data_IF_833749294892
#
_entry.id   IF_833749294892
#
_cell.length_a   1.000
_cell.length_b   1.000
_cell.length_c   1.000
_cell.angle_alpha   90.00
_cell.angle_beta   90.00
_cell.angle_gamma   90.00
#
_symmetry.space_group_name_H-M   'P 1'
#
loop_
_entity.id
_entity.type
_entity.pdbx_description
1 polymer ?
#
# COMPACT_ATOMS: atom_id res chain seq x y z
N UNK A 1 0.32 13.32 -38.05
CA UNK A 1 0.71 13.54 -36.99
C UNK A 1 -0.35 12.55 -36.17
N UNK A 2 0.10 11.24 -35.58
CA UNK A 2 -0.79 10.61 -34.82
C UNK A 2 -0.44 10.64 -33.52
N UNK A 3 -1.64 10.95 -32.80
CA UNK A 3 -2.00 11.50 -31.79
C UNK A 3 -2.81 10.12 -30.71
N UNK A 4 -2.27 8.76 -31.48
CA UNK A 4 -2.93 7.64 -30.71
C UNK A 4 -2.33 7.09 -29.50
N UNK A 5 -0.52 7.42 -29.59
CA UNK A 5 0.11 6.70 -28.54
C UNK A 5 -0.53 7.47 -27.29
N UNK A 6 -0.65 8.28 -26.74
CA UNK A 6 -0.65 9.39 -25.81
C UNK A 6 -2.03 8.80 -25.19
N UNK A 7 -3.07 8.11 -25.97
CA UNK A 7 -4.50 7.20 -25.08
C UNK A 7 -4.23 6.23 -24.39
N UNK A 8 -3.23 5.51 -24.74
CA UNK A 8 -2.94 3.94 -24.58
C UNK A 8 -1.93 4.93 -22.98
N UNK A 9 -0.66 5.24 -22.94
CA UNK A 9 0.06 5.66 -22.08
C UNK A 9 -1.38 6.00 -20.97
N UNK A 10 -2.19 7.25 -21.35
CA UNK A 10 -3.12 7.44 -20.35
C UNK A 10 -3.86 6.26 -19.19
N UNK A 11 -4.53 5.30 -20.43
CA UNK A 11 -5.24 4.63 -19.39
C UNK A 11 -4.39 3.70 -18.72
N UNK A 12 -3.15 3.51 -19.09
CA UNK A 12 -1.79 2.64 -18.31
C UNK A 12 -1.51 3.25 -16.94
N UNK A 13 -1.47 4.86 -17.16
CA UNK A 13 -1.24 5.37 -15.82
C UNK A 13 -2.30 5.00 -15.16
N UNK A 14 -3.44 5.33 -15.43
CA UNK A 14 -4.69 5.55 -14.62
C UNK A 14 -4.72 4.44 -13.55
N UNK A 15 -4.31 3.43 -14.55
CA UNK A 15 -4.95 1.67 -14.07
C UNK A 15 -3.85 1.53 -12.86
N UNK A 16 -2.47 1.81 -13.28
CA UNK A 16 -1.74 1.63 -12.19
C UNK A 16 -1.68 2.77 -11.06
N UNK A 17 -2.33 3.70 -11.23
CA UNK A 17 -2.61 4.83 -9.89
C UNK A 17 -3.78 4.11 -9.44
N UNK A 18 -4.74 3.55 -9.68
CA UNK A 18 -5.84 3.23 -9.28
C UNK A 18 -5.10 1.56 -8.40
N UNK A 19 -4.33 0.63 -9.43
CA UNK A 19 -3.61 -0.57 -8.06
C UNK A 19 -3.04 0.15 -7.49
N UNK A 20 -2.33 0.67 -7.14
CA UNK A 20 -1.44 1.42 -6.08
C UNK A 20 -2.05 2.26 -5.22
N UNK A 21 -3.08 3.00 -5.78
CA UNK A 21 -4.74 3.29 -4.67
C UNK A 21 -4.80 1.98 -3.78
N UNK A 22 -5.08 0.97 -4.35
CA UNK A 22 -5.91 -0.11 -3.59
C UNK A 22 -4.53 -1.10 -3.07
N UNK A 23 -4.09 -0.55 -3.35
CA UNK A 23 -2.60 -1.45 -2.60
C UNK A 23 -2.60 -0.82 -0.83
N UNK A 24 -2.53 0.53 -1.67
CA UNK A 24 -2.33 1.42 -0.22
C UNK A 24 -3.09 0.89 1.16
N UNK A 25 -4.66 1.22 0.24
CA UNK A 25 -5.83 0.76 0.99
C UNK A 25 -5.75 -0.54 1.79
N UNK A 26 -4.96 -1.83 0.73
CA UNK A 26 -4.54 -2.93 1.51
C UNK A 26 -3.84 -2.93 2.74
N UNK A 27 -2.69 -2.33 2.17
CA UNK A 27 -1.69 -2.12 3.02
C UNK A 27 -2.13 -1.37 4.64
N UNK A 28 -3.29 -0.49 4.18
CA UNK A 28 -3.71 0.48 5.83
C UNK A 28 -4.57 -0.90 6.71
N UNK A 29 -5.19 -1.31 6.05
CA UNK A 29 -6.31 -2.20 6.71
C UNK A 29 -5.50 -3.43 7.40
N UNK A 30 -4.71 -3.99 6.56
CA UNK A 30 -3.89 -5.06 7.28
C UNK A 30 -2.63 -4.23 8.20
N UNK A 31 -2.15 -3.49 8.34
CA UNK A 31 -1.23 -2.42 9.47
C UNK A 31 -1.86 -2.34 10.54
N UNK A 32 -3.27 -1.98 10.40
CA UNK A 32 -4.43 -1.66 11.29
C UNK A 32 -4.63 -3.11 11.96
N UNK A 33 -4.87 -4.14 11.53
CA UNK A 33 -5.12 -5.65 11.67
C UNK A 33 -3.80 -6.21 12.75
N UNK A 34 -2.78 -5.94 12.12
CA UNK A 34 -1.06 -6.53 12.88
C UNK A 34 -1.04 -5.78 14.05
N UNK A 35 -1.50 -4.45 14.04
CA UNK A 35 -1.33 -3.69 15.20
C UNK A 35 -2.40 -4.18 16.72
N UNK A 36 -3.37 -4.59 16.06
CA UNK A 36 -4.26 -5.51 16.85
C UNK A 36 -3.88 -6.32 17.27
N UNK A 37 -2.61 -7.46 17.29
CA UNK A 37 -2.12 -8.42 17.10
C UNK A 37 -1.12 -7.48 18.61
N UNK A 38 -1.30 -9.34 19.64
CA UNK A 38 -0.16 -9.27 21.12
C UNK A 38 1.38 -8.66 20.01
N UNK A 39 2.16 -8.45 20.77
CA UNK A 39 3.80 -8.65 20.76
C UNK A 39 4.17 -9.84 20.35
N UNK A 40 4.05 -11.03 20.91
CA UNK A 40 4.26 -12.56 20.68
C UNK A 40 3.49 -13.15 19.76
N UNK A 41 3.05 -12.73 19.47
CA UNK A 41 2.15 -13.68 17.81
C UNK A 41 2.46 -12.88 16.67
N UNK A 42 2.88 -11.12 16.71
CA UNK A 42 3.72 -10.41 16.25
C UNK A 42 5.33 -10.89 15.75
N UNK A 43 6.06 -11.05 16.76
CA UNK A 43 6.86 -11.59 16.53
C UNK A 43 7.28 -13.61 15.81
N UNK A 44 5.89 -14.17 16.41
CA UNK A 44 6.15 -15.14 15.59
C UNK A 44 5.98 -15.09 14.47
N UNK A 45 5.26 -14.33 13.89
CA UNK A 45 5.11 -13.39 12.46
C UNK A 45 6.32 -13.24 11.78
N UNK A 46 7.28 -12.87 12.80
CA UNK A 46 8.73 -12.10 12.25
C UNK A 46 8.34 -10.22 12.10
N UNK A 47 7.27 -9.95 12.61
CA UNK A 47 7.00 -8.83 12.35
C UNK A 47 7.77 -7.51 13.51
N UNK A 48 8.11 -6.57 13.72
CA UNK A 48 8.61 -5.58 15.24
C UNK A 48 6.69 -4.61 14.52
N UNK A 49 6.27 -4.58 15.66
CA UNK A 49 5.32 -3.71 15.68
C UNK A 49 5.45 -2.13 15.78
N UNK A 50 7.00 -1.88 15.83
CA UNK A 50 7.46 -0.05 15.92
C UNK A 50 7.66 -0.03 14.25
N UNK A 51 7.84 -0.91 13.53
CA UNK A 51 8.04 -1.01 11.87
C UNK A 51 6.44 -0.75 11.65
N UNK A 52 5.85 -1.52 12.20
CA UNK A 52 4.47 -1.71 11.27
C UNK A 52 3.41 -0.14 11.80
N UNK A 53 4.00 0.38 12.79
CA UNK A 53 3.61 1.69 13.31
C UNK A 53 3.94 3.01 12.54
N UNK A 54 5.24 2.83 12.33
CA UNK A 54 5.93 3.46 11.02
C UNK A 54 5.34 3.79 9.60
N UNK A 55 5.36 2.55 9.37
CA UNK A 55 4.32 2.23 7.91
C UNK A 55 2.41 2.43 7.82
N UNK A 56 2.29 2.20 9.44
CA UNK A 56 0.91 2.93 9.25
C UNK A 56 1.01 4.46 8.89
N UNK A 57 1.76 4.77 10.04
CA UNK A 57 2.15 6.76 10.01
C UNK A 57 2.43 7.46 9.15
N UNK A 58 3.15 6.35 7.97
CA UNK A 58 3.93 6.73 6.65
C UNK A 58 2.98 7.17 5.99
N UNK A 59 2.88 8.78 5.49
CA UNK A 59 2.40 9.71 4.58
C UNK A 59 2.98 9.62 3.18
N UNK A 60 3.08 8.57 2.85
CA UNK A 60 3.82 7.98 1.50
C UNK A 60 3.08 9.29 0.50
N UNK A 61 4.18 9.97 0.14
CA UNK A 61 4.05 11.11 -0.71
C UNK A 61 4.30 10.31 -2.11
#
# INVERSE_FOLDING_TARGET
MSTISARRGFFRSAMNALIEARQREASRYVNGMLLGLDDETLKAHGYDREELKKAANSLYV
#
